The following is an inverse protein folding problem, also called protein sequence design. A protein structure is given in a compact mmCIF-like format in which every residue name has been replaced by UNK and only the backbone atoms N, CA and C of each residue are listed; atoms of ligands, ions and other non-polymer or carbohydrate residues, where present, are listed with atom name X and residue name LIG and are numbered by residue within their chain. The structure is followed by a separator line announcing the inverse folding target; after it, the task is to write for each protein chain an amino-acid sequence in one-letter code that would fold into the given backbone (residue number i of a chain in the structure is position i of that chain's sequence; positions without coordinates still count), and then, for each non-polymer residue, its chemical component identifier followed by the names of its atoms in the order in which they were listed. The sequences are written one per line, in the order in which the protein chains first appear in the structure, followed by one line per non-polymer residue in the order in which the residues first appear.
data_IF_471919295640
#
_entry.id   IF_471919295640
#
_cell.length_a   1.000
_cell.length_b   1.000
_cell.length_c   1.000
_cell.angle_alpha   90.00
_cell.angle_beta   90.00
_cell.angle_gamma   90.00
#
_symmetry.space_group_name_H-M   'P 1'
#
loop_
_entity.id
_entity.type
_entity.pdbx_description
1 polymer ?
#
# COMPACT_ATOMS: atom_id res chain seq x y z
N UNK A 1 -11.46 3.04 7.24
CA UNK A 1 -10.64 4.08 8.25
C UNK A 1 -9.92 4.79 8.02
N UNK A 2 -9.59 6.12 7.80
CA UNK A 2 -8.20 6.23 7.51
C UNK A 2 -7.83 7.87 7.98
N UNK A 3 -8.40 7.83 9.22
CA UNK A 3 -7.92 8.20 10.22
C UNK A 3 -6.77 7.58 11.05
N UNK A 4 -5.42 8.06 11.16
CA UNK A 4 -4.47 7.37 11.74
C UNK A 4 -4.77 7.55 13.77
N UNK A 5 -4.76 8.39 14.03
CA UNK A 5 -5.60 8.64 15.29
C UNK A 5 -6.85 7.92 15.49
N UNK A 6 -7.83 7.54 15.18
CA UNK A 6 -8.93 6.55 15.50
C UNK A 6 -8.22 5.45 15.32
N UNK A 7 -7.44 4.53 14.26
CA UNK A 7 -6.48 3.38 14.39
C UNK A 7 -5.62 3.38 15.42
N UNK A 8 -4.93 4.20 15.90
CA UNK A 8 -3.92 3.94 16.32
C UNK A 8 -4.57 3.89 18.38
N UNK A 9 -5.65 4.44 18.24
CA UNK A 9 -6.51 4.23 19.60
C UNK A 9 -7.28 2.60 19.74
N UNK A 10 -7.72 2.40 18.43
CA UNK A 10 -8.19 0.73 18.33
C UNK A 10 -6.95 -0.10 18.66
N UNK A 11 -5.97 0.26 18.02
CA UNK A 11 -4.91 -0.70 18.06
C UNK A 11 -4.44 -0.86 19.73
N UNK A 12 -4.41 0.16 20.44
CA UNK A 12 -3.54 0.28 21.78
C UNK A 12 -4.92 -0.31 22.30
N UNK A 13 -6.03 -0.46 22.54
CA UNK A 13 -7.46 -0.84 22.83
C UNK A 13 -7.57 -2.46 22.73
N UNK A 14 -6.82 -2.76 21.38
CA UNK A 14 -6.94 -4.31 20.99
C UNK A 14 -5.53 -4.91 21.18
N UNK A 15 -4.54 -4.04 21.72
CA UNK A 15 -3.11 -4.49 22.13
C UNK A 15 -2.41 -5.02 21.05
N UNK A 16 -2.80 -4.35 20.11
CA UNK A 16 -1.82 -4.34 18.44
C UNK A 16 -0.48 -3.48 18.47
N UNK A 17 0.63 -4.01 18.45
CA UNK A 17 1.87 -3.17 18.32
C UNK A 17 2.03 -2.87 16.90
N UNK A 18 1.72 -3.51 15.86
CA UNK A 18 2.56 -3.28 14.23
C UNK A 18 0.91 -3.72 14.07
N UNK A 19 0.59 -3.18 12.72
CA UNK A 19 -0.35 -3.67 11.87
C UNK A 19 0.36 -3.20 10.21
N UNK A 20 0.04 -4.17 9.73
CA UNK A 20 0.17 -4.37 8.12
C UNK A 20 -0.66 -3.52 7.53
N UNK A 21 -0.47 -2.54 6.56
CA UNK A 21 -1.56 -1.71 5.80
C UNK A 21 -1.41 -1.56 4.57
N UNK A 22 -2.61 -2.47 3.69
CA UNK A 22 -2.69 -2.27 2.31
C UNK A 22 -3.96 -1.54 2.24
N UNK A 23 -3.92 -1.17 0.88
CA UNK A 23 -5.44 -0.88 0.48
C UNK A 23 -6.18 -2.19 0.18
N UNK A 24 -7.80 -1.54 0.36
CA UNK A 24 -8.49 -2.69 -0.29
C UNK A 24 -8.45 -3.19 -1.76
N UNK A 25 -8.28 -4.36 -1.60
CA UNK A 25 -8.10 -5.20 -2.68
C UNK A 25 -9.53 -5.00 -3.79
N UNK A 26 -8.93 -4.17 -5.09
CA UNK A 26 -9.99 -3.67 -5.97
C UNK A 26 -9.71 -4.66 -7.10
N UNK A 27 -9.90 -5.53 -7.70
CA UNK A 27 -9.38 -6.13 -9.16
C UNK A 27 -10.02 -5.21 -10.13
N UNK A 28 -8.79 -4.63 -10.77
CA UNK A 28 -8.83 -3.55 -11.81
C UNK A 28 -7.98 -4.36 -12.99
N UNK A 29 -8.74 -5.94 -13.46
CA UNK A 29 -8.38 -6.32 -14.74
C UNK A 29 -8.65 -6.07 -15.57
N UNK A 30 -9.50 -4.87 -16.09
CA UNK A 30 -10.09 -4.67 -17.26
C UNK A 30 -9.51 -3.46 -17.53
N UNK A 31 -8.36 -2.79 -16.48
CA UNK A 31 -7.66 -1.60 -16.98
C UNK A 31 -6.12 -1.77 -17.74
N UNK A 32 -6.25 -1.33 -19.02
CA UNK A 32 -5.09 -1.10 -20.08
C UNK A 32 -3.80 -0.93 -18.91
N UNK A 33 -2.36 -1.08 -20.04
CA UNK A 33 -1.08 -1.40 -19.14
C UNK A 33 -0.91 0.75 -17.87
N UNK A 34 -1.65 1.34 -19.08
CA UNK A 34 -1.00 2.98 -18.63
C UNK A 34 -1.96 3.58 -17.48
N UNK A 35 -3.61 2.64 -17.61
CA UNK A 35 -3.98 2.95 -16.70
C UNK A 35 -3.77 2.22 -15.15
N UNK A 36 -3.76 0.80 -15.85
CA UNK A 36 -3.23 -0.52 -14.24
C UNK A 36 -2.29 0.50 -13.46
N UNK A 37 -1.27 0.86 -14.74
CA UNK A 37 -0.14 1.81 -13.94
C UNK A 37 -0.45 2.77 -12.70
N UNK A 38 -0.96 3.83 -13.66
CA UNK A 38 -1.54 4.91 -12.72
C UNK A 38 -2.14 4.61 -11.58
N UNK A 39 -2.85 4.03 -11.41
CA UNK A 39 -3.73 3.10 -10.39
C UNK A 39 -3.07 2.81 -9.57
N UNK A 40 -2.22 2.42 -9.60
CA UNK A 40 -1.46 0.93 -8.97
C UNK A 40 -0.09 2.27 -7.69
N UNK A 41 0.30 2.95 -8.68
CA UNK A 41 1.14 3.88 -8.56
C UNK A 41 0.58 4.72 -7.44
N UNK A 42 -0.54 5.51 -7.66
CA UNK A 42 -1.48 6.34 -6.84
C UNK A 42 -1.63 5.52 -5.84
N UNK A 43 -2.20 4.11 -5.38
CA UNK A 43 -2.44 3.63 -4.59
C UNK A 43 -1.55 3.50 -3.62
N UNK A 44 -0.32 2.93 -3.93
CA UNK A 44 0.78 2.43 -3.49
C UNK A 44 1.40 4.19 -2.60
N UNK A 45 1.33 5.06 -3.37
CA UNK A 45 1.85 6.40 -3.16
C UNK A 45 0.96 7.09 -1.36
N UNK A 46 -0.43 6.52 -1.94
CA UNK A 46 -1.50 6.33 -0.75
C UNK A 46 -1.21 5.82 0.53
N UNK A 47 -1.06 4.40 0.67
CA UNK A 47 -0.17 3.47 1.35
C UNK A 47 0.48 4.18 1.85
N UNK A 48 1.98 4.07 1.50
CA UNK A 48 3.03 5.24 1.93
C UNK A 48 2.80 6.54 2.46
N UNK A 49 2.48 7.17 1.88
CA UNK A 49 2.01 8.21 3.43
C UNK A 49 1.29 8.39 4.12
N UNK A 50 0.06 7.11 3.68
CA UNK A 50 -0.63 6.74 5.33
C UNK A 50 0.43 5.88 6.58
N UNK A 51 1.03 4.88 6.16
CA UNK A 51 1.62 4.84 7.19
C UNK A 51 3.00 5.14 7.47
N UNK A 52 3.34 6.59 6.50
CA UNK A 52 4.73 7.57 7.06
C UNK A 52 4.17 8.46 8.36
N UNK A 53 2.86 8.12 8.78
CA UNK A 53 2.55 9.65 9.96
C UNK A 53 2.69 7.99 11.11
N UNK A 54 3.29 7.63 11.38
CA UNK A 54 3.68 6.71 12.53
C UNK A 54 4.47 5.17 11.78
N UNK A 55 5.92 5.17 11.22
CA UNK A 55 6.33 4.57 10.91
C UNK A 55 6.78 3.33 11.81
N UNK A 56 6.82 3.36 12.90
CA UNK A 56 7.21 2.22 13.85
C UNK A 56 6.30 1.27 13.96
N UNK A 57 4.65 1.71 13.85
CA UNK A 57 4.02 1.00 14.49
C UNK A 57 2.65 0.72 13.07
N UNK A 58 2.56 1.15 12.08
CA UNK A 58 2.24 0.99 10.39
C UNK A 58 3.08 0.75 9.64
N UNK A 59 2.65 -0.49 8.95
CA UNK A 59 3.79 -0.78 8.32
C UNK A 59 3.12 -1.07 6.54
N UNK A 60 3.88 -0.32 5.86
CA UNK A 60 3.13 -0.57 4.31
C UNK A 60 2.93 -1.32 3.78
N UNK A 61 2.88 -2.30 2.42
CA UNK A 61 1.97 -3.04 1.40
C UNK A 61 1.21 -2.54 0.35
N UNK A 62 1.84 -2.71 -0.58
CA UNK A 62 1.59 -1.71 -1.84
C UNK A 62 0.53 -2.45 -2.29
N UNK A 63 0.16 -3.00 -4.17
CA UNK A 63 -0.39 -3.68 -4.70
C UNK A 63 0.32 -3.35 -6.19
N UNK A 64 0.55 -4.78 -6.94
CA UNK A 64 0.79 -4.54 -8.37
C UNK A 64 -0.26 -4.65 -9.38
N UNK A 65 -0.06 -4.41 -10.15
CA UNK A 65 -0.99 -4.66 -11.52
C UNK A 65 -0.55 -6.35 -12.35
N UNK A 66 -1.52 -7.23 -11.24
CA UNK A 66 -0.87 -8.76 -11.75
C UNK A 66 -1.38 -9.28 -13.14
N UNK A 67 -2.39 -8.31 -14.16
CA UNK A 67 -2.56 -8.33 -15.19
C UNK A 67 -1.65 -8.65 -16.20
N UNK A 68 -0.20 -6.99 -15.91
CA UNK A 68 0.49 -7.05 -16.76
C UNK A 68 1.88 -7.29 -16.36
N UNK A 69 2.13 -8.27 -16.13
CA UNK A 69 3.59 -8.99 -15.53
C UNK A 69 4.56 -8.40 -15.38
N UNK A 70 5.57 -7.59 -16.69
CA UNK A 70 6.34 -6.86 -16.32
C UNK A 70 5.70 -5.73 -15.79
N UNK A 71 4.61 -4.77 -15.82
CA UNK A 71 4.51 -3.89 -14.63
C UNK A 71 4.52 -4.21 -13.63
N UNK A 72 4.15 -5.24 -13.11
CA UNK A 72 4.08 -6.02 -11.99
C UNK A 72 5.66 -5.79 -11.11
N UNK A 73 6.81 -6.74 -11.81
CA UNK A 73 7.55 -6.46 -11.57
C UNK A 73 8.41 -4.98 -11.28
N UNK A 74 8.39 -4.35 -12.19
CA UNK A 74 8.40 -2.90 -12.25
C UNK A 74 8.01 -2.19 -10.77
N UNK A 75 6.60 -2.22 -10.58
CA UNK A 75 6.04 -1.79 -9.33
C UNK A 75 6.74 -2.36 -8.33
N UNK A 76 7.01 -3.51 -7.84
CA UNK A 76 7.42 -4.38 -6.79
C UNK A 76 8.72 -3.47 -6.56
N UNK A 77 9.80 -3.63 -7.80
CA UNK A 77 11.34 -2.84 -7.58
C UNK A 77 11.14 -1.42 -6.95
N UNK A 78 10.13 -0.59 -7.55
CA UNK A 78 9.63 0.70 -7.18
C UNK A 78 9.40 0.88 -5.75
N UNK A 79 8.13 0.25 -4.84
CA UNK A 79 7.97 0.23 -4.20
C UNK A 79 8.82 -0.42 -2.84
N UNK A 80 9.42 -1.42 -3.11
CA UNK A 80 10.23 -1.22 -2.11
C UNK A 80 11.52 -0.35 -1.98
N UNK A 81 11.97 -0.13 -3.28
CA UNK A 81 12.98 1.07 -3.60
C UNK A 81 13.12 2.51 -3.42
N UNK A 82 11.65 2.69 -3.98
CA UNK A 82 11.66 4.08 -3.60
C UNK A 82 10.96 5.00 -3.00
N UNK A 83 9.85 3.64 -2.37
CA UNK A 83 8.40 4.52 -1.60
C UNK A 83 8.08 4.27 0.21
N UNK A 84 9.16 3.10 0.67
CA UNK A 84 9.19 2.83 1.87
C UNK A 84 8.66 1.67 2.09
N UNK A 85 7.81 1.21 1.55
CA UNK A 85 6.74 0.07 1.31
C UNK A 85 7.99 -1.09 1.62
N UNK A 86 6.82 -2.10 2.22
CA UNK A 86 8.03 -3.32 2.64
C UNK A 86 7.51 -4.36 1.39
N UNK A 87 6.60 -4.18 0.41
CA UNK A 87 6.05 -5.61 -0.14
C UNK A 87 5.06 -4.79 -1.16
N UNK A 88 4.71 -5.49 -1.97
CA UNK A 88 3.01 -5.72 -2.62
C UNK A 88 2.50 -6.78 -2.96
#
# INVERSE_FOLDING_TARGET
MTDVGVRLAAMDAAGVDVQVVTAVPIPHFWADAALAERITRQTNAAVAAHCAQVPDRLIGVGVAPLQHPELAVAELTRAVGETGLRGV
#
